data_IF_139207670698
#
_entry.id   IF_139207670698
#
_cell.length_a   1.000
_cell.length_b   1.000
_cell.length_c   1.000
_cell.angle_alpha   90.00
_cell.angle_beta   90.00
_cell.angle_gamma   90.00
#
_symmetry.space_group_name_H-M   'P 1'
#
loop_
_entity.id
_entity.type
_entity.pdbx_description
1 polymer ?
#
# COMPACT_ATOMS: atom_id res chain seq x y z
N UNK A 1 20.19 17.96 0.43
CA UNK A 1 20.29 17.31 -0.50
C UNK A 1 19.58 15.81 -0.04
N UNK A 2 19.11 15.52 -1.15
CA UNK A 2 18.08 14.40 -1.13
C UNK A 2 18.85 13.07 -0.98
N UNK A 3 18.94 12.32 0.16
CA UNK A 3 19.67 11.37 0.43
C UNK A 3 19.02 10.15 -0.57
N UNK A 4 19.81 9.87 -1.69
CA UNK A 4 19.76 8.60 -2.87
C UNK A 4 18.99 7.66 -2.43
N UNK A 5 19.74 7.14 -0.98
CA UNK A 5 19.27 5.78 -0.57
C UNK A 5 17.95 5.75 0.23
N UNK A 6 17.68 6.83 0.81
CA UNK A 6 16.52 6.94 1.79
C UNK A 6 15.66 7.11 0.32
N UNK A 7 15.54 8.10 -0.23
CA UNK A 7 13.99 8.16 -1.58
C UNK A 7 13.98 6.92 -2.35
N UNK A 8 15.41 6.33 -2.86
CA UNK A 8 14.97 4.65 -3.25
C UNK A 8 14.35 3.50 -2.53
N UNK A 9 14.51 3.39 -0.99
CA UNK A 9 14.12 2.74 0.19
C UNK A 9 12.81 3.47 0.32
N UNK A 10 12.34 4.51 0.25
CA UNK A 10 10.72 4.81 0.36
C UNK A 10 10.09 4.65 -0.69
N UNK A 11 10.75 4.46 -2.07
CA UNK A 11 9.96 4.15 -3.33
C UNK A 11 9.74 2.58 -3.31
N UNK A 12 10.76 2.16 -2.39
CA UNK A 12 10.65 0.47 -2.81
C UNK A 12 9.40 -0.21 -2.03
N UNK A 13 9.63 0.99 -0.21
CA UNK A 13 8.00 0.49 0.67
C UNK A 13 7.11 0.92 0.06
N UNK A 14 6.71 1.95 -0.57
CA UNK A 14 5.45 2.62 -1.16
C UNK A 14 5.06 1.64 -2.37
N UNK A 15 6.11 1.41 -3.08
CA UNK A 15 5.66 0.35 -4.09
C UNK A 15 5.64 -1.29 -3.83
N UNK A 16 5.69 -2.38 -3.08
CA UNK A 16 5.69 -3.03 -2.28
C UNK A 16 4.24 -3.15 -0.97
N UNK A 17 3.80 -1.68 -0.26
CA UNK A 17 2.93 -1.51 -0.24
C UNK A 17 1.40 -1.67 -0.73
N UNK A 18 1.53 -0.20 -1.98
CA UNK A 18 0.71 -0.73 -3.14
C UNK A 18 0.22 -1.93 -3.97
N UNK A 19 1.16 -2.90 -4.34
CA UNK A 19 1.15 -4.01 -4.60
C UNK A 19 0.41 -4.90 -3.71
N UNK A 20 1.13 -5.17 -2.81
CA UNK A 20 0.54 -5.94 -1.57
C UNK A 20 -0.80 -6.23 -1.25
N UNK A 21 -1.53 -4.48 -1.26
CA UNK A 21 -2.88 -3.78 -1.37
C UNK A 21 -3.82 -4.65 -2.55
N UNK A 22 -2.99 -4.77 -3.41
CA UNK A 22 -3.95 -4.74 -4.90
C UNK A 22 -4.21 -6.15 -4.65
N UNK A 23 -3.13 -7.43 -4.19
CA UNK A 23 -3.30 -8.84 -4.16
C UNK A 23 -4.30 -8.91 -3.00
N UNK A 24 -4.15 -8.15 -1.81
CA UNK A 24 -5.37 -8.45 -1.17
C UNK A 24 -6.38 -8.10 -0.83
N UNK A 25 -6.78 -6.77 -1.80
CA UNK A 25 -8.17 -6.32 -2.45
C UNK A 25 -8.71 -7.35 -3.33
N UNK A 26 -7.69 -7.95 -4.08
CA UNK A 26 -8.35 -9.42 -4.99
C UNK A 26 -8.72 -10.56 -4.00
N UNK A 27 -7.63 -10.96 -2.77
CA UNK A 27 -8.02 -11.87 -1.84
C UNK A 27 -9.61 -11.65 -1.65
N UNK A 28 -9.86 -10.50 -0.80
CA UNK A 28 -10.92 -10.14 -0.43
C UNK A 28 -12.72 -10.18 -1.16
N UNK A 29 -12.03 -9.57 -2.70
CA UNK A 29 -13.20 -9.80 -3.33
C UNK A 29 -14.02 -10.96 -3.90
N UNK A 30 -12.35 -12.01 -4.22
CA UNK A 30 -13.14 -13.35 -4.38
C UNK A 30 -13.40 -14.25 -3.30
N UNK A 31 -13.08 -13.94 -2.52
CA UNK A 31 -13.37 -14.43 -1.00
C UNK A 31 -14.75 -14.41 -0.88
N UNK A 32 -15.36 -12.58 -0.77
CA UNK A 32 -16.44 -12.47 -0.27
C UNK A 32 -17.55 -11.83 -1.43
N UNK A 33 -17.35 -12.30 -2.32
CA UNK A 33 -18.48 -11.50 -3.65
C UNK A 33 -18.15 -12.61 -4.63
N UNK A 34 -17.37 -13.82 -4.52
CA UNK A 34 -16.91 -14.60 -5.86
C UNK A 34 -15.98 -14.21 -6.81
N UNK A 35 -15.96 -14.74 -7.93
CA UNK A 35 -14.82 -14.32 -8.94
C UNK A 35 -15.29 -13.60 -10.28
N UNK A 36 -16.67 -13.66 -10.13
CA UNK A 36 -17.33 -12.59 -11.65
C UNK A 36 -17.65 -11.41 -10.60
N UNK A 37 -17.91 -11.26 -9.27
CA UNK A 37 -18.51 -10.02 -8.56
C UNK A 37 -17.57 -8.62 -9.33
N UNK A 38 -17.81 -7.57 -9.39
CA UNK A 38 -16.92 -6.49 -9.29
C UNK A 38 -16.42 -6.30 -7.49
N UNK A 39 -17.38 -6.70 -6.94
CA UNK A 39 -16.96 -6.61 -5.44
C UNK A 39 -17.45 -5.25 -4.83
N UNK A 40 -17.43 -5.08 -3.89
CA UNK A 40 -17.88 -3.75 -2.96
C UNK A 40 -16.38 -2.34 -2.87
N UNK A 41 -17.22 -1.11 -3.28
CA UNK A 41 -15.79 -0.59 -1.98
C UNK A 41 -15.42 -0.58 -1.26
N UNK A 42 -16.56 -0.93 -0.23
CA UNK A 42 -16.08 -1.46 1.35
C UNK A 42 -14.81 -2.18 1.10
N UNK A 43 -14.47 -3.08 0.18
CA UNK A 43 -12.74 -3.54 0.32
C UNK A 43 -11.66 -2.59 0.29
N UNK A 44 -11.93 -1.35 -0.15
CA UNK A 44 -10.84 -0.40 1.02
C UNK A 44 -10.44 -0.59 2.20
N UNK A 45 -11.76 -0.35 2.79
CA UNK A 45 -12.02 -0.10 4.24
C UNK A 45 -12.25 -1.64 5.14
N UNK A 46 -11.62 -2.59 4.78
CA UNK A 46 -11.57 -3.82 5.47
C UNK A 46 -10.15 -3.88 6.10
N UNK A 47 -10.41 -4.07 7.02
CA UNK A 47 -8.95 -4.94 8.22
C UNK A 47 -7.71 -4.88 7.94
N UNK A 48 -7.73 -5.78 6.66
CA UNK A 48 -7.27 -6.78 6.11
C UNK A 48 -6.02 -5.77 5.32
N UNK A 49 -6.70 -4.51 4.44
CA UNK A 49 -5.91 -3.82 3.69
C UNK A 49 -4.98 -2.26 5.03
N UNK A 50 -5.46 -2.37 6.64
CA UNK A 50 -5.20 -1.65 7.36
C UNK A 50 -3.74 -1.64 7.34
N UNK A 51 -2.80 -2.77 7.65
CA UNK A 51 -1.28 -2.98 7.41
C UNK A 51 -0.38 -1.96 6.11
N UNK A 52 -1.39 -2.72 5.02
CA UNK A 52 -0.60 -1.31 3.40
C UNK A 52 -0.95 -0.07 3.93
N UNK A 53 -1.88 0.57 4.37
CA UNK A 53 -2.00 1.77 4.18
C UNK A 53 -0.88 2.47 5.26
N UNK A 54 -0.55 1.89 6.71
CA UNK A 54 0.59 1.89 7.40
C UNK A 54 1.85 1.87 6.54
N UNK A 55 1.82 0.42 5.97
CA UNK A 55 3.18 0.74 4.94
C UNK A 55 3.28 1.62 3.81
N UNK A 56 1.96 2.77 3.37
CA UNK A 56 2.03 3.77 2.58
C UNK A 56 2.54 4.86 3.42
N UNK A 57 1.97 5.04 4.48
CA UNK A 57 2.53 6.51 5.67
C UNK A 57 4.05 6.52 5.61
N UNK A 58 4.59 5.58 6.24
CA UNK A 58 5.61 4.69 6.39
C UNK A 58 6.75 5.15 5.46
N UNK A 59 6.36 4.87 4.21
CA UNK A 59 6.83 5.52 2.98
C UNK A 59 7.06 6.12 2.54
N UNK A 60 5.91 6.95 2.56
CA UNK A 60 5.84 9.11 2.37
C UNK A 60 6.64 9.46 3.55
N UNK A 61 6.70 8.79 4.72
CA UNK A 61 7.33 9.38 5.64
C UNK A 61 9.15 9.52 5.73
N UNK A 62 9.13 8.37 4.81
CA UNK A 62 11.05 8.46 4.63
C UNK A 62 11.06 9.15 3.33
N UNK A 63 10.00 9.41 2.42
CA UNK A 63 9.89 10.15 0.90
C UNK A 63 10.23 11.70 1.60
N UNK A 64 9.21 11.98 2.33
CA UNK A 64 9.82 13.58 3.17
C UNK A 64 10.71 13.64 4.08
N UNK A 65 11.44 12.32 4.55
CA UNK A 65 12.87 12.57 5.37
C UNK A 65 13.87 12.84 3.90
N UNK A 66 13.71 12.28 3.63
CA UNK A 66 14.48 12.10 2.24
C UNK A 66 14.80 13.21 1.55
N UNK A 67 13.71 14.19 1.47
CA UNK A 67 14.10 15.14 1.08
C UNK A 67 14.41 16.63 1.54
N UNK A 68 13.66 16.83 2.93
CA UNK A 68 13.63 17.56 4.19
C UNK A 68 14.41 17.79 5.31
N UNK A 69 14.66 16.26 5.79
CA UNK A 69 15.64 16.48 6.51
C UNK A 69 17.41 15.82 5.92
#
# INVERSE_FOLDING_TARGET
MPQPIMAIAALAVITIALIGQAIEMRKIRTRTYGEDSIGSPNIFLNKRNFKWYGLIVVGFGLAYAAQFL
#
